data_IF_044718282580
#
_entry.id   IF_044718282580
#
_cell.length_a   1.000
_cell.length_b   1.000
_cell.length_c   1.000
_cell.angle_alpha   90.00
_cell.angle_beta   90.00
_cell.angle_gamma   90.00
#
_symmetry.space_group_name_H-M   'P 1'
#
loop_
_entity.id
_entity.type
_entity.pdbx_description
1 polymer ?
#
# COMPACT_ATOMS: atom_id res chain seq x y z
N UNK A 1 -15.80 -9.80 12.74
CA UNK A 1 -15.20 -10.67 12.43
C UNK A 1 -13.56 -9.72 12.09
N UNK A 2 -12.73 -9.83 12.64
CA UNK A 2 -11.89 -9.26 13.12
C UNK A 2 -10.71 -9.32 11.54
N UNK A 3 -10.34 -8.63 10.20
CA UNK A 3 -9.94 -9.23 9.15
C UNK A 3 -8.06 -9.57 9.77
N UNK A 4 -8.02 -10.36 9.04
CA UNK A 4 -6.67 -11.00 9.30
C UNK A 4 -5.26 -9.63 8.33
N UNK A 5 -4.33 -9.85 10.02
CA UNK A 5 -3.61 -8.06 9.24
C UNK A 5 -2.54 -9.16 8.28
N UNK A 6 -1.83 -8.89 7.71
CA UNK A 6 -0.84 -9.13 6.68
C UNK A 6 0.68 -7.96 6.49
N UNK A 7 1.67 -8.56 6.70
CA UNK A 7 2.78 -7.74 6.73
C UNK A 7 2.48 -6.70 5.56
N UNK A 8 2.99 -7.62 4.80
CA UNK A 8 3.23 -6.67 3.12
C UNK A 8 2.41 -6.45 2.69
N UNK A 9 2.80 -4.68 1.81
CA UNK A 9 2.35 -4.40 1.54
C UNK A 9 1.41 -5.01 0.17
N UNK A 10 0.31 -4.52 -0.39
CA UNK A 10 -0.38 -5.54 -1.35
C UNK A 10 -0.54 -4.56 -2.60
N UNK A 11 -0.50 -4.56 -3.72
CA UNK A 11 -0.21 -3.85 -4.94
C UNK A 11 -1.12 -4.88 -5.79
N UNK A 12 -2.29 -3.83 -6.34
CA UNK A 12 -3.40 -4.01 -7.37
C UNK A 12 -3.20 -3.38 -8.52
N UNK A 13 -4.18 -3.65 -9.29
CA UNK A 13 -4.16 -2.47 -10.62
C UNK A 13 -4.95 -1.74 -10.03
N UNK A 14 -6.15 -1.82 -10.02
CA UNK A 14 -6.99 -0.78 -9.74
C UNK A 14 -8.13 -0.52 -8.12
N UNK A 15 -8.89 0.58 -8.67
CA UNK A 15 -9.99 0.84 -7.11
C UNK A 15 -10.69 -0.14 -6.77
N UNK A 16 -11.51 -0.83 -7.78
CA UNK A 16 -12.25 -1.55 -7.31
C UNK A 16 -11.94 -2.59 -7.04
N UNK A 17 -10.42 -3.56 -7.51
CA UNK A 17 -9.40 -4.57 -6.52
C UNK A 17 -9.19 -3.87 -5.05
N UNK A 18 -8.48 -3.09 -5.09
CA UNK A 18 -8.39 -2.19 -3.88
C UNK A 18 -9.57 -2.03 -2.87
N UNK A 19 -10.77 -2.07 -3.28
CA UNK A 19 -12.14 -1.91 -2.15
C UNK A 19 -12.26 -3.18 -1.96
N UNK A 20 -12.18 -4.16 -2.83
CA UNK A 20 -12.35 -5.59 -2.48
C UNK A 20 -12.02 -6.02 -1.52
N UNK A 21 -10.48 -6.00 -2.08
CA UNK A 21 -9.49 -6.61 -0.53
C UNK A 21 -9.16 -6.37 0.68
N UNK A 22 -9.65 -4.58 0.71
CA UNK A 22 -9.49 -4.00 1.64
C UNK A 22 -10.94 -4.15 3.03
N UNK A 23 -11.89 -5.43 2.22
CA UNK A 23 -12.96 -5.65 3.04
C UNK A 23 -12.79 -7.32 3.34
N UNK A 24 -11.87 -7.80 2.77
CA UNK A 24 -10.77 -9.01 3.36
C UNK A 24 -9.52 -9.07 4.35
N UNK A 25 -8.76 -8.00 4.06
CA UNK A 25 -7.76 -8.16 4.56
C UNK A 25 -7.17 -6.86 5.53
N UNK A 26 -6.41 -6.86 6.42
CA UNK A 26 -6.04 -5.28 7.18
C UNK A 26 -4.48 -5.43 6.51
N UNK A 27 -4.55 -4.63 5.41
CA UNK A 27 -2.84 -4.64 5.41
C UNK A 27 -2.99 -3.01 3.83
N UNK A 28 -1.84 -3.02 4.33
CA UNK A 28 -1.35 -1.43 3.26
C UNK A 28 -1.53 -1.79 1.74
N UNK A 29 -2.95 -1.46 0.96
CA UNK A 29 -2.97 -1.56 0.01
C UNK A 29 -3.29 -0.38 -1.34
N UNK A 30 -2.29 -0.72 -2.55
CA UNK A 30 -1.53 0.52 -3.04
C UNK A 30 -1.87 -0.36 -4.57
N UNK A 31 -2.60 0.78 -4.93
CA UNK A 31 -3.41 0.76 -6.68
C UNK A 31 -2.19 0.93 -8.00
N UNK A 32 -2.22 0.88 -8.89
CA UNK A 32 -0.83 0.77 -9.79
C UNK A 32 -1.80 2.13 -10.70
N UNK A 33 -3.27 2.33 -10.57
CA UNK A 33 -4.31 2.78 -11.94
C UNK A 33 -3.49 2.24 -13.48
N UNK A 34 -3.60 1.16 -13.39
CA UNK A 34 -3.40 0.07 -14.46
C UNK A 34 -1.42 0.75 -15.22
N UNK A 35 -1.78 0.48 -16.18
CA UNK A 35 -0.62 1.87 -17.01
C UNK A 35 0.17 2.53 -16.52
N UNK A 36 -0.74 3.59 -15.60
CA UNK A 36 0.18 4.81 -14.99
C UNK A 36 1.65 4.45 -13.94
N UNK A 37 1.17 3.07 -13.33
CA UNK A 37 2.71 3.20 -12.59
C UNK A 37 4.12 3.15 -13.94
N UNK A 38 3.92 2.89 -15.03
CA UNK A 38 5.59 3.08 -15.60
C UNK A 38 5.77 4.25 -15.98
N UNK A 39 5.18 5.45 -15.38
CA UNK A 39 4.82 6.80 -16.05
C UNK A 39 5.60 7.64 -14.91
N UNK A 40 5.00 7.23 -13.78
CA UNK A 40 5.05 7.63 -12.53
C UNK A 40 6.21 6.83 -11.56
N UNK A 41 7.36 7.98 -11.80
CA UNK A 41 8.27 8.11 -10.89
C UNK A 41 8.41 8.05 -9.13
N UNK A 42 7.43 9.01 -8.77
CA UNK A 42 6.95 8.91 -7.74
C UNK A 42 6.28 7.57 -6.94
N UNK A 43 5.51 7.55 -7.61
CA UNK A 43 4.55 6.01 -7.03
C UNK A 43 5.62 4.96 -7.49
N UNK A 44 6.69 4.95 -8.07
CA UNK A 44 7.75 3.99 -8.04
C UNK A 44 8.72 4.06 -7.20
N UNK A 45 8.70 5.23 -6.75
CA UNK A 45 9.31 5.14 -5.65
C UNK A 45 9.09 4.54 -4.18
N UNK A 46 7.46 5.37 -3.89
CA UNK A 46 6.78 4.35 -2.98
C UNK A 46 6.76 3.00 -2.96
N UNK A 47 6.77 2.23 -4.12
CA UNK A 47 6.92 1.02 -4.53
C UNK A 47 8.11 0.60 -3.38
N UNK A 48 9.03 0.96 -3.71
CA UNK A 48 10.45 0.75 -3.89
C UNK A 48 10.61 0.58 -2.16
N UNK A 49 10.10 1.85 -1.36
CA UNK A 49 10.14 2.08 -0.22
C UNK A 49 9.19 1.19 0.64
N UNK A 50 8.34 0.64 0.15
CA UNK A 50 7.25 -0.52 0.89
C UNK A 50 8.26 -1.82 0.60
N UNK A 51 8.77 -2.34 -0.21
CA UNK A 51 9.13 -3.49 -0.70
C UNK A 51 10.31 -3.55 0.52
N UNK A 52 10.87 -2.49 0.59
CA UNK A 52 12.47 -2.30 1.54
C UNK A 52 11.77 -2.47 3.07
N UNK A 53 10.33 -1.59 3.15
CA UNK A 53 10.29 -1.84 4.66
C UNK A 53 9.42 -3.01 5.33
N UNK A 54 8.43 -3.54 4.22
CA UNK A 54 7.76 -4.67 4.07
C UNK A 54 7.49 -5.84 3.69
N UNK A 55 8.29 -5.63 2.59
CA UNK A 55 7.83 -6.48 1.07
C UNK A 55 6.43 -6.24 0.61
N UNK A 56 6.52 -7.06 -0.82
CA UNK A 56 5.55 -6.43 -1.32
C UNK A 56 4.36 -7.59 -1.97
N UNK A 57 3.99 -7.68 -2.22
CA UNK A 57 2.95 -8.83 -2.66
C UNK A 57 2.11 -8.42 -4.01
N UNK A 58 2.00 -8.61 -5.02
CA UNK A 58 1.68 -7.76 -5.93
C UNK A 58 0.38 -9.08 -6.58
N UNK A 59 -0.90 -8.62 -6.50
CA UNK A 59 -2.39 -9.08 -6.77
C UNK A 59 -2.78 -8.61 -7.61
N UNK A 60 -2.98 -9.12 -8.58
CA UNK A 60 -3.50 -9.06 -10.11
C UNK A 60 -4.10 -9.79 -10.91
N UNK A 61 -4.94 -9.73 -11.57
CA UNK A 61 -5.29 -10.45 -12.81
C UNK A 61 -4.68 -11.56 -13.43
N UNK A 62 -4.89 -12.69 -13.63
CA UNK A 62 -4.59 -13.39 -14.63
C UNK A 62 -4.76 -12.85 -15.98
N UNK A 63 -4.73 -11.71 -16.42
CA UNK A 63 -4.65 -11.29 -17.76
C UNK A 63 -3.84 -11.22 -18.49
N UNK A 64 -3.69 -10.35 -19.84
CA UNK A 64 -2.83 -9.68 -20.60
C UNK A 64 -1.87 -8.13 -19.83
N UNK A 65 -3.21 -7.18 -18.91
CA UNK A 65 -2.85 -6.16 -18.21
C UNK A 65 -1.96 -6.32 -17.25
N UNK A 66 -2.64 -7.50 -16.30
CA UNK A 66 -1.87 -7.97 -15.16
C UNK A 66 -0.01 -8.64 -14.99
N UNK A 67 -0.39 -9.37 -16.31
CA UNK A 67 1.17 -9.94 -16.50
C UNK A 67 2.37 -8.97 -17.07
N UNK A 68 2.12 -7.82 -17.63
CA UNK A 68 2.55 -6.41 -17.93
C UNK A 68 3.22 -5.94 -16.99
N UNK A 69 2.00 -5.27 -15.79
CA UNK A 69 2.26 -4.72 -14.72
C UNK A 69 3.14 -5.60 -13.80
N UNK A 70 3.55 -7.17 -13.13
CA UNK A 70 4.08 -8.25 -12.98
C UNK A 70 5.29 -7.96 -13.06
N UNK A 71 5.43 -7.85 -14.59
CA UNK A 71 6.66 -8.27 -15.47
C UNK A 71 7.64 -6.64 -15.23
N UNK A 72 6.82 -5.45 -15.24
CA UNK A 72 7.18 -4.07 -15.07
C UNK A 72 8.48 -4.15 -13.33
N UNK A 73 7.34 -4.40 -12.64
CA UNK A 73 7.32 -4.56 -11.27
C UNK A 73 8.35 -5.29 -10.67
N UNK A 74 8.61 -6.13 -11.51
CA UNK A 74 9.61 -7.65 -11.43
C UNK A 74 10.57 -6.91 -11.91
N UNK A 75 10.75 -5.79 -12.93
CA UNK A 75 12.42 -5.23 -13.69
C UNK A 75 12.57 -4.02 -12.51
N UNK A 76 11.73 -3.62 -11.77
CA UNK A 76 11.82 -2.07 -10.88
C UNK A 76 12.01 -2.03 -9.75
N UNK A 77 11.52 -3.16 -8.73
CA UNK A 77 11.94 -3.65 -7.70
C UNK A 77 12.26 -4.99 -7.31
N UNK A 78 13.36 -4.65 -6.27
CA UNK A 78 14.02 -5.99 -6.03
C UNK A 78 13.29 -7.27 -5.86
N UNK A 79 13.44 -8.53 -6.65
CA UNK A 79 13.15 -9.39 -6.49
C UNK A 79 12.41 -10.34 -5.17
N UNK A 80 14.27 -9.77 -4.43
CA UNK A 80 13.79 -10.83 -2.93
C UNK A 80 12.71 -9.75 -2.08
N UNK A 81 12.10 -9.11 -2.31
CA UNK A 81 11.27 -8.41 -1.72
C UNK A 81 9.77 -8.12 -1.82
N UNK A 82 9.54 -9.41 -3.41
CA UNK A 82 8.41 -8.97 -3.63
C UNK A 82 7.76 -10.84 -3.92
N UNK A 83 6.99 -11.10 -3.94
CA UNK A 83 5.82 -11.91 -3.53
C UNK A 83 4.76 -11.88 -4.50
N UNK A 84 4.56 -12.99 -5.38
CA UNK A 84 3.16 -12.96 -6.59
C UNK A 84 1.93 -13.87 -5.90
N UNK A 85 1.02 -13.14 -5.84
CA UNK A 85 -0.01 -13.93 -6.13
C UNK A 85 -1.35 -13.89 -6.89
N UNK A 86 -1.65 -15.24 -7.16
CA UNK A 86 -2.14 -15.36 -8.55
C UNK A 86 -3.74 -15.72 -7.59
N UNK A 87 -4.59 -14.92 -8.29
CA UNK A 87 -6.02 -15.63 -8.44
C UNK A 87 -6.58 -16.81 -9.54
N UNK A 88 -6.99 -17.77 -8.86
CA UNK A 88 -7.91 -18.42 -10.31
C UNK A 88 -8.54 -18.02 -11.28
N UNK A 89 -8.04 -18.56 -13.00
CA UNK A 89 -8.77 -17.98 -14.17
C UNK A 89 -10.94 -18.56 -13.92
N UNK A 90 -11.35 -17.74 -12.90
CA UNK A 90 -12.38 -18.51 -13.34
C UNK A 90 -13.57 -17.35 -14.25
N UNK A 91 -14.19 -17.84 -14.85
CA UNK A 91 -15.29 -17.55 -15.75
C UNK A 91 -16.94 -17.19 -15.12
N UNK A 92 -17.35 -16.01 -15.26
CA UNK A 92 -18.57 -16.24 -14.32
C UNK A 92 -19.17 -15.81 -15.52
N UNK A 93 -20.79 -15.46 -15.33
CA UNK A 93 -22.11 -15.33 -16.40
C UNK A 93 -21.80 -14.24 -17.64
N UNK A 94 -20.56 -13.47 -16.80
CA UNK A 94 -20.67 -11.86 -18.01
C UNK A 94 -18.86 -11.95 -17.85
N UNK A 95 -18.24 -13.42 -17.66
CA UNK A 95 -16.55 -13.29 -18.52
C UNK A 95 -16.13 -13.78 -17.64
N UNK A 96 -15.04 -13.13 -17.34
CA UNK A 96 -13.34 -13.69 -16.44
C UNK A 96 -13.63 -12.67 -15.43
N UNK A 97 -13.98 -13.28 -14.27
CA UNK A 97 -13.59 -13.02 -13.01
C UNK A 97 -12.76 -11.91 -12.66
N UNK A 98 -12.31 -10.93 -12.18
CA UNK A 98 -10.97 -10.38 -11.94
C UNK A 98 -10.98 -10.12 -10.22
N UNK A 99 -10.02 -9.36 -9.74
CA UNK A 99 -10.30 -9.59 -7.98
C UNK A 99 -11.07 -9.19 -7.52
N UNK A 100 -11.79 -7.58 -8.27
CA UNK A 100 -12.91 -7.26 -7.83
C UNK A 100 -14.37 -8.35 -7.36
N UNK A 101 -14.11 -9.59 -8.30
CA UNK A 101 -14.91 -10.45 -8.34
C UNK A 101 -15.43 -11.92 -7.90
N UNK A 102 -14.02 -11.54 -6.70
CA UNK A 102 -13.68 -13.28 -6.32
C UNK A 102 -14.22 -13.02 -4.71
N UNK A 103 -14.34 -14.28 -4.30
CA UNK A 103 -14.95 -14.53 -3.22
C UNK A 103 -14.02 -13.64 -1.87
N UNK A 104 -13.97 -13.55 -0.84
CA UNK A 104 -13.10 -13.44 0.25
C UNK A 104 -12.09 -14.62 0.65
N UNK A 105 -12.87 -15.68 0.77
CA UNK A 105 -11.79 -17.24 0.91
C UNK A 105 -10.62 -17.12 -0.11
N UNK A 106 -11.56 -17.22 -1.53
CA UNK A 106 -10.15 -16.89 -3.35
C UNK A 106 -9.28 -16.13 -2.76
N UNK A 107 -9.29 -15.01 -2.32
CA UNK A 107 -8.63 -13.78 -2.13
C UNK A 107 -7.48 -14.39 -0.80
N UNK A 108 -7.84 -14.53 0.38
CA UNK A 108 -7.03 -15.47 1.66
C UNK A 108 -6.41 -16.12 0.57
N UNK A 109 -7.01 -17.44 -0.10
CA UNK A 109 -5.97 -18.67 -0.32
C UNK A 109 -4.74 -18.27 -1.36
N UNK A 110 -5.31 -17.27 -2.34
CA UNK A 110 -4.04 -16.58 -2.90
C UNK A 110 -2.82 -16.13 -2.22
N UNK A 111 -3.56 -15.58 -1.30
CA UNK A 111 -2.29 -14.68 -0.34
C UNK A 111 -1.68 -15.89 0.53
N UNK A 112 -2.31 -16.69 0.75
CA UNK A 112 -1.40 -17.54 1.48
C UNK A 112 -0.57 -18.24 0.65
N UNK A 113 -1.12 -18.91 -0.28
CA UNK A 113 0.31 -20.28 -1.46
C UNK A 113 1.11 -18.71 -2.00
N UNK A 114 0.85 -17.55 -1.80
CA UNK A 114 1.80 -16.10 -1.95
C UNK A 114 2.87 -16.66 -1.27
N UNK A 115 2.68 -17.04 0.21
CA UNK A 115 3.54 -16.75 1.23
C UNK A 115 3.13 -15.73 2.13
N UNK A 116 1.94 -14.61 2.16
CA UNK A 116 2.02 -13.87 2.69
C UNK A 116 1.90 -13.92 4.18
N UNK A 117 2.60 -12.92 4.74
CA UNK A 117 2.93 -12.58 6.37
C UNK A 117 1.98 -12.36 7.39
N UNK A 118 0.89 -13.71 7.89
CA UNK A 118 -0.02 -13.21 8.41
C UNK A 118 0.49 -12.84 9.98
N UNK A 119 -0.35 -11.50 10.43
CA UNK A 119 0.20 -11.26 11.81
C UNK A 119 -0.95 -11.65 12.78
N UNK A 120 -0.47 -12.88 13.42
CA UNK A 120 -1.63 -13.67 14.36
C UNK A 120 -1.42 -13.23 15.47
N UNK A 121 -2.20 -12.39 16.76
CA UNK A 121 -2.06 -12.57 17.87
C UNK A 121 -2.77 -10.92 18.17
N UNK A 122 -2.88 -10.98 19.37
CA UNK A 122 -3.31 -9.94 19.77
C UNK A 122 -2.25 -8.75 19.42
N UNK A 123 -2.36 -7.75 18.86
CA UNK A 123 -1.20 -6.88 18.34
C UNK A 123 -0.13 -6.54 19.09
N UNK A 124 1.05 -7.11 18.93
CA UNK A 124 2.11 -6.36 20.01
C UNK A 124 2.02 -5.45 19.93
N UNK A 125 2.11 -4.56 21.23
CA UNK A 125 1.81 -3.15 21.14
C UNK A 125 1.62 -2.35 20.33
N UNK A 126 1.35 -2.44 19.15
CA UNK A 126 0.71 -1.64 17.83
C UNK A 126 1.25 -0.28 18.27
N UNK A 127 2.17 0.32 18.19
CA UNK A 127 2.32 1.87 18.31
C UNK A 127 0.78 2.40 17.96
N UNK A 128 0.72 3.39 18.97
CA UNK A 128 -0.93 3.92 18.49
C UNK A 128 -1.11 4.49 16.78
N UNK A 129 -1.75 3.74 16.13
CA UNK A 129 -1.94 4.57 15.18
C UNK A 129 -2.31 5.70 14.56
N UNK A 130 -0.88 6.39 13.94
CA UNK A 130 -1.26 7.54 13.21
C UNK A 130 -2.46 7.65 12.44
N UNK A 131 -3.05 9.21 13.52
CA UNK A 131 -4.76 9.33 12.40
C UNK A 131 -4.31 10.91 12.11
N UNK A 132 -5.82 10.65 11.17
CA UNK A 132 -5.95 12.47 11.10
C UNK A 132 -6.05 13.36 12.03
N UNK A 133 -6.22 13.33 13.18
CA UNK A 133 -5.99 14.37 13.75
C UNK A 133 -4.70 14.40 14.64
N UNK A 134 -3.60 13.71 14.57
CA UNK A 134 -1.85 13.89 14.39
C UNK A 134 -1.49 14.43 12.97
N UNK A 135 -2.08 14.39 11.78
CA UNK A 135 -1.79 15.12 10.92
C UNK A 135 -2.35 16.09 11.36
N UNK A 136 -3.75 16.44 11.63
CA UNK A 136 -3.92 17.80 11.73
C UNK A 136 -3.26 18.21 13.08
N UNK A 137 -2.81 17.87 14.22
CA UNK A 137 -1.78 18.38 15.17
C UNK A 137 -0.84 18.59 14.96
N UNK A 138 0.04 18.01 13.79
CA UNK A 138 1.26 18.11 13.09
C UNK A 138 0.89 18.98 11.98
N UNK A 139 0.02 20.07 11.63
CA UNK A 139 0.25 20.87 10.75
C UNK A 139 0.12 20.53 8.92
N UNK A 140 0.28 19.33 9.01
CA UNK A 140 0.19 18.27 8.46
C UNK A 140 -1.58 18.20 7.20
N UNK A 141 -2.18 18.74 7.67
CA UNK A 141 -3.64 18.91 7.38
C UNK A 141 -4.57 19.80 7.78
N UNK A 142 -5.50 20.41 7.09
CA UNK A 142 -6.13 21.60 7.33
C UNK A 142 -5.83 22.84 7.88
N UNK A 143 -4.83 23.42 7.23
CA UNK A 143 -4.27 24.79 7.48
C UNK A 143 -4.15 25.15 6.16
N UNK A 144 -3.82 26.37 5.60
CA UNK A 144 -3.42 26.44 4.12
C UNK A 144 -2.03 26.05 4.17
N UNK A 145 -1.07 26.46 4.61
CA UNK A 145 0.20 25.87 4.10
C UNK A 145 0.71 24.21 4.67
N UNK A 146 -0.24 23.36 4.79
CA UNK A 146 -0.31 22.28 5.27
C UNK A 146 0.14 21.40 3.74
N UNK A 147 0.22 21.87 3.13
CA UNK A 147 0.13 20.91 1.68
C UNK A 147 2.19 21.65 1.78
N UNK A 148 2.49 22.75 1.95
CA UNK A 148 3.91 23.04 1.94
C UNK A 148 4.29 22.13 2.86
N UNK A 149 4.12 22.09 4.25
CA UNK A 149 4.60 21.21 5.29
C UNK A 149 4.61 19.62 4.68
N UNK A 150 3.65 19.33 4.62
CA UNK A 150 3.92 17.87 3.79
C UNK A 150 4.59 17.35 2.44
N UNK A 151 4.91 18.19 1.78
CA UNK A 151 5.85 18.31 0.51
C UNK A 151 7.08 18.12 1.05
N UNK A 152 7.89 19.29 2.05
CA UNK A 152 8.90 19.09 2.97
C UNK A 152 8.96 17.75 3.85
N UNK A 153 8.01 17.08 4.37
CA UNK A 153 8.01 15.96 5.29
C UNK A 153 8.62 15.37 4.07
N UNK A 154 7.05 14.99 3.20
CA UNK A 154 7.73 13.61 2.10
C UNK A 154 9.12 13.90 1.44
N UNK A 155 9.56 14.77 1.28
CA UNK A 155 11.16 14.91 0.32
C UNK A 155 12.27 14.43 1.84
N UNK A 156 11.55 14.81 2.84
CA UNK A 156 12.47 14.22 4.22
C UNK A 156 12.37 12.66 4.45
N UNK A 157 11.52 12.34 4.24
CA UNK A 157 11.12 10.70 4.24
C UNK A 157 11.54 10.00 3.12
N UNK A 158 12.11 10.66 1.73
CA UNK A 158 12.05 9.88 0.59
C UNK A 158 10.67 9.52 0.10
N UNK A 159 9.76 9.78 0.14
CA UNK A 159 8.47 9.82 -0.18
C UNK A 159 8.21 10.47 -1.38
N UNK A 160 7.21 10.51 -2.16
CA UNK A 160 6.24 11.23 -3.10
C UNK A 160 5.77 12.54 -2.63
N UNK A 161 6.28 13.67 -3.13
CA UNK A 161 6.04 15.08 -2.35
C UNK A 161 4.47 15.59 -2.53
N UNK A 162 3.78 14.63 -3.93
CA UNK A 162 2.59 14.66 -3.49
C UNK A 162 1.16 14.24 -3.63
N UNK A 163 1.83 13.31 -2.48
CA UNK A 163 1.16 12.22 -1.74
C UNK A 163 0.14 13.37 -0.91
N UNK A 164 -1.17 13.04 -1.07
CA UNK A 164 -2.22 13.97 -0.23
C UNK A 164 -2.58 13.41 1.20
N UNK A 165 -3.38 14.09 2.14
CA UNK A 165 -2.70 13.43 3.32
C UNK A 165 -3.70 12.17 3.36
N UNK A 166 -4.78 11.96 2.97
CA UNK A 166 -5.51 10.70 3.15
C UNK A 166 -4.13 9.54 2.36
N UNK A 167 -3.32 9.92 1.40
CA UNK A 167 -3.10 8.86 0.95
C UNK A 167 -1.58 8.37 2.09
N UNK A 168 -1.12 10.19 2.31
CA UNK A 168 0.39 10.01 3.85
C UNK A 168 -0.62 8.65 4.86
N UNK A 169 -1.96 8.90 5.66
CA UNK A 169 -2.13 8.64 6.30
C UNK A 169 -2.24 6.22 6.28
N UNK A 170 -2.40 6.17 4.61
CA UNK A 170 -2.28 5.03 4.29
C UNK A 170 -0.85 4.32 4.29
N UNK A 171 0.12 5.15 4.42
CA UNK A 171 1.58 4.75 4.16
C UNK A 171 2.66 5.19 5.02
N UNK A 172 2.64 5.77 6.42
CA UNK A 172 3.00 6.38 7.33
C UNK A 172 3.25 5.07 8.48
N UNK A 173 1.88 4.91 8.90
CA UNK A 173 2.20 3.60 9.73
C UNK A 173 3.02 2.01 9.26
N UNK A 174 2.74 2.24 8.18
CA UNK A 174 4.05 0.77 7.54
C UNK A 174 5.66 1.57 7.38
N UNK A 175 5.61 3.10 7.58
CA UNK A 175 7.40 3.46 7.66
C UNK A 175 7.88 3.63 8.87
N UNK A 176 6.89 4.64 9.56
CA UNK A 176 7.22 5.08 11.16
C UNK A 176 6.42 4.50 12.03
N UNK A 177 6.55 4.87 13.60
CA UNK A 177 5.61 4.88 14.64
C UNK A 177 5.81 6.29 14.77
N UNK A 178 4.19 6.53 15.17
CA UNK A 178 3.71 8.31 16.10
C UNK A 178 5.14 8.90 16.42
N UNK A 179 6.08 8.64 16.98
CA UNK A 179 7.19 9.44 17.36
C UNK A 179 8.09 9.39 16.48
N UNK A 180 8.13 8.70 15.87
CA UNK A 180 9.28 9.17 14.82
C UNK A 180 8.91 10.17 13.43
N UNK A 181 7.28 10.05 13.18
CA UNK A 181 7.03 11.38 12.51
C UNK A 181 6.42 12.71 13.18
N UNK A 182 6.05 12.59 14.68
CA UNK A 182 6.54 13.95 15.26
C UNK A 182 7.91 14.42 15.11
N UNK A 183 8.91 13.38 15.41
CA UNK A 183 10.56 13.90 15.19
C UNK A 183 10.97 14.70 13.78
N UNK A 184 10.14 13.86 13.00
CA UNK A 184 10.17 14.41 11.73
C UNK A 184 10.08 15.64 11.13
N UNK A 185 8.75 15.99 11.59
CA UNK A 185 7.91 16.91 11.32
C UNK A 185 8.48 18.30 12.44
N UNK A 186 9.05 18.09 13.15
CA UNK A 186 9.72 18.88 13.97
C UNK A 186 11.22 19.47 13.33
N UNK A 187 12.24 18.58 12.50
CA UNK A 187 13.42 18.81 11.66
C UNK A 187 12.67 19.73 10.81
N UNK A 188 11.80 19.40 10.21
CA UNK A 188 11.17 20.17 9.24
C UNK A 188 11.10 21.64 9.26
N UNK A 189 10.35 22.00 10.34
CA UNK A 189 10.01 23.01 10.78
C UNK A 189 10.77 24.02 11.60
N UNK A 190 11.95 23.12 11.87
CA UNK A 190 13.45 24.33 12.60
C UNK A 190 13.95 24.62 11.52
N UNK A 191 13.74 24.34 10.22
CA UNK A 191 14.69 24.60 9.15
C UNK A 191 14.02 25.78 8.45
#
# INVERSE_FOLDING_TARGET
MDKPRIKEAIVVEGRYDKNTLSQVVDAVILETAGFGVFRDGEKLALLRRMAKSRGLIILTDSDGAGFVIRNFLKGAVDPALVKHAYIPDRSGKEGKLGVEGMRPQVLLDALRRAGATFLDGPAAAAAAPITKADLFALGLSGAPDSAARRGALLRQLDLPEHLTANALLQVLPALCTREELEQAVKKVLDK
#
